data_IF_939014047109
#
_entry.id   IF_939014047109
#
_cell.length_a   1.000
_cell.length_b   1.000
_cell.length_c   1.000
_cell.angle_alpha   90.00
_cell.angle_beta   90.00
_cell.angle_gamma   90.00
#
_symmetry.space_group_name_H-M   'P 1'
#
loop_
_entity.id
_entity.type
_entity.pdbx_description
1 polymer ?
#
# COMPACT_ATOMS: atom_id res chain seq x y z
N UNK A 1 6.42 -9.73 10.35
CA UNK A 1 6.28 -9.87 9.03
C UNK A 1 7.03 -8.24 8.86
N UNK A 2 7.53 -7.82 7.50
CA UNK A 2 7.80 -6.17 6.75
C UNK A 2 7.17 -5.95 5.65
N UNK A 3 6.66 -4.93 5.89
CA UNK A 3 6.61 -4.07 4.40
C UNK A 3 7.63 -3.98 3.26
N UNK A 4 7.18 -4.61 1.95
CA UNK A 4 7.59 -5.14 0.67
C UNK A 4 6.75 -4.22 0.04
N UNK A 5 7.94 -4.27 -0.88
CA UNK A 5 7.62 -3.85 -2.50
C UNK A 5 8.34 -4.72 -3.46
N UNK A 6 7.38 -4.75 -4.65
CA UNK A 6 7.81 -5.77 -5.61
C UNK A 6 9.26 -5.49 -6.09
N UNK A 7 10.18 -6.29 -6.81
CA UNK A 7 12.28 -6.41 -7.22
C UNK A 7 11.99 -5.10 -7.97
N UNK A 8 11.27 -4.41 -9.02
CA UNK A 8 10.58 -4.00 -9.76
C UNK A 8 10.24 -2.78 -9.66
N UNK A 9 9.63 -2.21 -8.48
CA UNK A 9 9.37 -1.36 -8.01
C UNK A 9 10.40 -0.23 -7.68
N UNK A 10 11.57 -0.54 -7.47
CA UNK A 10 12.50 0.49 -6.88
C UNK A 10 12.83 1.12 -8.63
N UNK A 11 13.39 0.01 -9.43
CA UNK A 11 13.42 0.50 -10.36
C UNK A 11 12.37 1.72 -11.76
N UNK A 12 11.49 1.43 -11.38
CA UNK A 12 9.93 2.13 -12.24
C UNK A 12 9.72 3.39 -10.93
N UNK A 13 9.78 3.51 -10.09
CA UNK A 13 10.14 4.80 -9.51
C UNK A 13 11.58 5.24 -9.54
N UNK A 14 12.28 5.01 -9.81
CA UNK A 14 13.92 5.23 -10.11
C UNK A 14 14.28 6.79 -9.85
N UNK A 15 13.15 7.59 -10.56
CA UNK A 15 13.58 9.07 -11.36
C UNK A 15 12.54 9.76 -10.26
N UNK A 16 11.76 9.44 -9.89
CA UNK A 16 11.44 10.19 -8.70
C UNK A 16 11.87 10.14 -7.15
N UNK A 17 12.04 9.27 -7.05
CA UNK A 17 13.17 9.37 -5.73
C UNK A 17 14.06 10.50 -5.40
N UNK A 18 14.30 11.01 -4.38
CA UNK A 18 14.66 11.95 -3.40
C UNK A 18 16.30 11.64 -4.13
N UNK A 19 16.97 13.02 -4.44
CA UNK A 19 18.54 12.74 -4.98
C UNK A 19 18.87 13.24 -3.42
N UNK A 20 20.14 12.67 -2.90
CA UNK A 20 20.88 13.08 -1.93
C UNK A 20 21.05 14.44 -1.71
N UNK A 21 20.19 15.43 -1.01
CA UNK A 21 20.51 16.91 -1.00
C UNK A 21 19.58 17.42 -1.46
N UNK A 22 18.65 16.98 -2.05
CA UNK A 22 17.30 17.30 -2.13
C UNK A 22 16.19 17.24 -1.72
N UNK A 23 14.95 18.05 -2.02
CA UNK A 23 13.83 17.65 -1.02
C UNK A 23 12.51 17.61 -1.95
N UNK A 24 13.15 16.96 -3.23
CA UNK A 24 11.75 17.10 -4.10
C UNK A 24 11.84 15.35 -5.35
N UNK A 25 11.73 15.04 -4.28
CA UNK A 25 10.96 13.21 -4.41
C UNK A 25 10.91 11.99 -2.92
N UNK A 26 10.92 11.19 -3.04
CA UNK A 26 10.53 10.22 -2.11
C UNK A 26 11.65 9.55 -1.34
N UNK A 27 11.39 10.31 -0.38
CA UNK A 27 12.48 10.10 0.51
C UNK A 27 12.73 8.53 0.97
N UNK A 28 12.20 7.96 1.42
CA UNK A 28 11.61 6.46 1.68
C UNK A 28 11.25 5.83 0.85
N UNK A 29 11.87 4.30 1.10
CA UNK A 29 11.03 3.19 0.26
C UNK A 29 9.72 2.90 0.65
N UNK A 30 9.32 3.41 1.76
CA UNK A 30 7.79 3.80 2.23
C UNK A 30 6.73 4.43 1.43
N UNK A 31 7.56 5.24 0.54
CA UNK A 31 6.88 6.37 -0.04
C UNK A 31 5.91 5.37 -1.15
N UNK A 32 7.29 4.91 -1.59
CA UNK A 32 6.57 3.26 -3.27
C UNK A 32 5.67 2.65 -2.50
N UNK A 33 5.88 2.22 -0.80
CA UNK A 33 4.92 1.10 -0.76
C UNK A 33 3.63 1.99 -0.61
N UNK A 34 3.93 3.18 -0.04
CA UNK A 34 2.04 3.67 0.55
C UNK A 34 1.70 4.18 -0.88
N UNK A 35 1.88 4.66 -1.30
CA UNK A 35 1.37 4.89 -3.15
C UNK A 35 1.24 3.83 -3.93
N UNK A 36 1.61 2.43 -3.97
CA UNK A 36 1.28 1.50 -4.19
C UNK A 36 0.13 0.92 -3.45
N UNK A 37 -0.10 0.85 -2.31
CA UNK A 37 -0.73 0.41 -1.20
C UNK A 37 -2.35 1.45 -1.37
N UNK A 38 -2.42 2.33 -2.00
CA UNK A 38 -3.32 3.23 -1.77
C UNK A 38 -3.81 2.97 -3.12
N UNK A 39 -3.17 2.47 -4.09
CA UNK A 39 -3.77 2.28 -5.97
C UNK A 39 -4.43 0.82 -5.41
N UNK A 40 -3.92 0.42 -4.43
CA UNK A 40 -4.75 -1.01 -4.76
C UNK A 40 -5.48 -1.33 -4.04
N UNK A 41 -5.59 -0.77 -2.58
CA UNK A 41 -6.78 -0.59 -1.66
C UNK A 41 -8.23 -0.07 -2.71
N UNK A 42 -7.71 0.98 -3.98
CA UNK A 42 -9.20 1.59 -4.07
C UNK A 42 -9.40 0.88 -5.55
N UNK A 43 -8.68 0.28 -6.22
CA UNK A 43 -9.32 -0.50 -7.21
C UNK A 43 -9.32 -2.13 -6.68
N UNK A 44 -9.11 -2.28 -5.36
CA UNK A 44 -9.40 -3.45 -4.45
C UNK A 44 -8.45 -4.53 -5.31
N UNK A 45 -7.28 -4.30 -5.57
CA UNK A 45 -6.66 -5.46 -6.57
C UNK A 45 -5.64 -5.98 -5.30
N UNK A 46 -5.46 -7.57 -5.50
CA UNK A 46 -4.60 -7.95 -4.66
C UNK A 46 -3.10 -8.28 -5.92
N UNK A 47 -2.10 -9.03 -5.32
CA UNK A 47 -1.00 -9.48 -5.64
C UNK A 47 -0.36 -10.75 -5.31
N UNK A 48 -0.84 -11.72 -5.13
CA UNK A 48 -0.15 -12.94 -4.10
C UNK A 48 1.57 -12.94 -4.89
N UNK A 49 2.43 -12.28 -4.66
CA UNK A 49 3.87 -12.55 -4.79
C UNK A 49 4.67 -13.31 -3.32
N UNK A 50 5.67 -13.88 -4.09
CA UNK A 50 6.60 -14.45 -3.38
C UNK A 50 7.80 -13.62 -2.74
N UNK A 51 8.81 -14.41 -1.65
CA UNK A 51 9.85 -13.42 -0.93
C UNK A 51 10.81 -13.23 -1.86
N UNK A 52 11.02 -13.95 -2.97
CA UNK A 52 11.77 -14.29 -4.05
C UNK A 52 11.64 -13.19 -5.17
N UNK A 53 10.05 -13.02 -5.25
CA UNK A 53 10.07 -11.44 -6.17
C UNK A 53 9.39 -10.27 -5.48
N UNK A 54 9.94 -9.97 -4.14
CA UNK A 54 9.83 -8.62 -3.01
C UNK A 54 10.86 -8.45 -2.29
N UNK A 55 11.00 -7.20 -1.98
CA UNK A 55 12.09 -6.86 -1.34
C UNK A 55 11.61 -6.49 0.26
N UNK A 56 11.75 -6.52 1.21
CA UNK A 56 11.60 -5.82 2.62
C UNK A 56 12.04 -4.37 2.31
N UNK A 57 11.12 -3.55 3.04
CA UNK A 57 11.40 -2.62 3.16
C UNK A 57 12.05 -2.22 4.65
N UNK A 58 10.96 -2.21 5.88
CA UNK A 58 11.13 -1.61 7.18
C UNK A 58 9.73 -2.87 7.93
N UNK A 59 9.97 -2.77 9.10
CA UNK A 59 9.41 -3.61 10.06
C UNK A 59 8.34 -2.36 10.82
N UNK A 60 8.12 -1.49 10.76
CA UNK A 60 7.57 -0.48 11.16
C UNK A 60 7.32 0.72 10.32
N UNK A 61 5.97 1.56 10.66
CA UNK A 61 5.53 3.01 10.15
C UNK A 61 7.09 3.68 10.22
N UNK A 62 7.35 4.03 9.35
CA UNK A 62 8.51 5.44 9.33
C UNK A 62 7.71 6.53 10.14
N UNK A 63 8.57 7.52 10.59
CA UNK A 63 8.58 8.50 11.47
C UNK A 63 6.99 9.66 10.99
N UNK A 64 6.76 9.91 9.53
CA UNK A 64 6.42 10.72 9.08
C UNK A 64 4.59 10.14 8.83
N UNK A 65 4.98 8.81 8.83
CA UNK A 65 3.49 7.75 8.87
C UNK A 65 2.88 7.17 9.94
N UNK A 66 3.89 7.43 11.26
CA UNK A 66 3.71 7.10 12.29
C UNK A 66 2.11 7.69 12.75
N UNK A 67 1.69 8.94 12.41
CA UNK A 67 0.63 10.06 12.85
C UNK A 67 -0.74 9.07 12.15
N UNK A 68 -0.39 9.04 11.02
CA UNK A 68 -1.48 8.53 9.81
C UNK A 68 -1.77 6.83 9.76
N UNK A 69 -0.86 6.01 10.82
CA UNK A 69 -1.04 4.71 11.13
C UNK A 69 -2.22 3.91 10.93
N UNK A 70 -3.00 4.53 12.07
CA UNK A 70 -4.75 3.92 12.07
C UNK A 70 -5.45 4.21 10.93
N UNK A 71 -5.07 5.79 10.34
CA UNK A 71 -5.75 5.59 9.12
C UNK A 71 -5.66 4.72 8.04
N UNK A 72 -4.51 4.23 7.71
CA UNK A 72 -3.85 3.48 7.14
C UNK A 72 -4.42 1.84 7.45
N UNK A 73 -4.45 1.84 8.33
CA UNK A 73 -5.01 0.34 8.88
C UNK A 73 -6.37 0.38 8.60
N UNK A 74 -7.17 0.93 9.13
CA UNK A 74 -8.45 0.93 8.76
C UNK A 74 -9.26 1.24 7.98
N UNK A 75 -8.42 2.00 6.70
CA UNK A 75 -8.97 2.18 5.14
C UNK A 75 -8.62 0.21 4.74
N UNK A 76 -7.08 -0.11 4.83
CA UNK A 76 -7.04 -1.81 4.82
C UNK A 76 -8.28 -2.32 5.26
N UNK A 77 -8.37 -2.12 6.62
CA UNK A 77 -9.38 -3.67 6.83
C UNK A 77 -10.96 -3.46 6.82
N UNK A 78 -11.31 -1.90 6.36
CA UNK A 78 -12.28 -1.74 5.63
C UNK A 78 -12.61 -2.55 4.13
N UNK A 79 -11.37 -2.33 3.40
CA UNK A 79 -11.38 -2.85 2.24
C UNK A 79 -11.50 -4.44 2.37
N UNK A 80 -10.68 -4.89 2.97
CA UNK A 80 -10.57 -6.33 3.24
C UNK A 80 -11.45 -7.53 3.67
N UNK A 81 -12.68 -6.64 4.87
CA UNK A 81 -14.00 -7.05 5.00
C UNK A 81 -14.90 -6.59 3.94
N UNK A 82 -14.97 -5.82 3.36
CA UNK A 82 -15.67 -5.57 1.81
C UNK A 82 -15.46 -6.97 1.30
N UNK A 83 -14.31 -7.07 0.67
CA UNK A 83 -13.67 -8.55 -0.02
C UNK A 83 -14.54 -9.56 0.54
N UNK A 84 -14.40 -10.43 1.86
CA UNK A 84 -14.72 -10.94 2.63
C UNK A 84 -16.52 -10.98 2.48
N UNK A 85 -16.94 -9.78 1.79
CA UNK A 85 -18.59 -9.96 2.21
C UNK A 85 -18.99 -9.85 3.69
N UNK A 86 -18.43 -9.11 4.62
CA UNK A 86 -18.31 -9.61 6.26
C UNK A 86 -19.39 -7.61 6.05
N UNK A 87 -20.50 -8.18 6.40
CA UNK A 87 -21.53 -7.04 6.99
C UNK A 87 -20.41 -6.85 8.44
N UNK A 88 -21.00 -5.20 8.31
CA UNK A 88 -20.31 -4.56 9.49
C UNK A 88 -21.78 -5.08 10.80
N UNK A 89 -22.54 -5.31 10.50
CA UNK A 89 -24.11 -5.71 11.08
C UNK A 89 -23.83 -7.16 11.84
N UNK A 90 -22.52 -7.98 11.28
CA UNK A 90 -22.01 -9.65 11.67
C UNK A 90 -21.15 -9.46 12.83
N UNK A 91 -21.61 -8.29 13.95
CA UNK A 91 -20.07 -8.39 14.97
C UNK A 91 -19.68 -9.43 15.19
N UNK A 92 -19.92 -10.43 15.58
CA UNK A 92 -19.04 -12.01 15.35
C UNK A 92 -18.12 -12.36 14.81
N UNK A 93 -18.58 -12.10 13.58
CA UNK A 93 -18.03 -12.63 12.40
C UNK A 93 -16.51 -11.56 12.08
N UNK A 94 -17.61 -10.09 12.02
CA UNK A 94 -16.29 -9.27 12.28
C UNK A 94 -15.24 -9.27 13.21
N UNK A 95 -15.31 -9.62 14.73
CA UNK A 95 -14.55 -9.31 15.15
C UNK A 95 -13.77 -10.95 14.95
N UNK A 96 -14.13 -11.86 14.28
CA UNK A 96 -12.77 -13.06 14.27
C UNK A 96 -12.18 -12.50 13.17
N UNK A 97 -12.41 -11.79 12.17
CA UNK A 97 -12.15 -11.51 11.23
C UNK A 97 -10.67 -10.57 11.67
N UNK A 98 -11.67 -9.27 12.10
CA UNK A 98 -10.32 -8.43 13.03
C UNK A 98 -9.02 -9.23 13.70
N UNK A 99 -9.18 -10.11 14.42
CA UNK A 99 -8.44 -10.47 15.42
C UNK A 99 -7.46 -11.81 14.67
N UNK A 100 -7.54 -11.86 13.33
CA UNK A 100 -6.67 -12.29 12.21
C UNK A 100 -5.64 -11.83 11.65
N UNK A 101 -6.29 -10.22 12.05
CA UNK A 101 -5.41 -9.35 10.90
C UNK A 101 -4.82 -8.35 11.56
N UNK A 102 -5.36 -7.84 12.81
CA UNK A 102 -4.64 -6.82 13.78
C UNK A 102 -3.59 -7.69 14.94
N UNK A 103 -2.62 -7.30 15.64
CA UNK A 103 -1.67 -7.29 16.73
C UNK A 103 -1.62 -6.30 17.49
N UNK A 104 -1.93 -6.73 18.38
CA UNK A 104 -1.80 -5.42 19.50
C UNK A 104 -0.01 -5.33 19.93
N UNK A 105 0.81 -6.35 19.73
CA UNK A 105 2.43 -6.49 20.24
C UNK A 105 3.29 -6.42 19.08
N UNK A 106 2.79 -6.23 17.17
CA UNK A 106 3.34 -5.94 16.57
C UNK A 106 3.71 -4.03 16.13
N UNK A 107 5.28 -3.66 15.92
CA UNK A 107 5.33 -2.40 15.93
C UNK A 107 4.38 -1.48 14.69
N UNK A 108 3.95 -2.49 13.36
CA UNK A 108 2.99 -2.12 12.38
C UNK A 108 0.99 -2.40 12.88
N UNK A 109 0.88 -3.12 14.06
CA UNK A 109 -0.79 -3.33 14.81
C UNK A 109 -1.32 -4.15 14.04
N UNK A 110 -0.62 -5.05 13.00
CA UNK A 110 -0.82 -5.89 12.11
C UNK A 110 -0.40 -7.18 12.27
N UNK A 111 -1.29 -8.31 12.70
CA UNK A 111 -0.54 -9.51 12.52
C UNK A 111 0.38 -10.08 11.50
N UNK A 112 1.08 -10.84 11.22
CA UNK A 112 1.77 -11.70 9.82
C UNK A 112 0.77 -11.97 8.65
N UNK A 113 -0.72 -12.31 9.27
CA UNK A 113 -1.63 -12.37 7.99
C UNK A 113 -1.86 -10.84 7.45
N UNK A 114 -2.24 -10.10 8.73
CA UNK A 114 -2.80 -9.01 7.83
C UNK A 114 -1.80 -7.87 7.36
N UNK A 115 -0.17 -8.29 7.42
CA UNK A 115 0.80 -7.90 7.08
C UNK A 115 0.90 -8.74 5.51
N UNK A 116 0.63 -9.67 5.28
CA UNK A 116 0.38 -10.55 4.26
C UNK A 116 -0.63 -9.81 2.94
N UNK A 117 -1.66 -9.56 3.92
CA UNK A 117 -3.11 -9.41 3.10
C UNK A 117 -2.66 -8.02 2.51
N UNK A 118 -1.97 -6.47 3.31
CA UNK A 118 -1.87 -5.63 3.11
C UNK A 118 -0.91 -5.52 1.83
N UNK A 119 0.38 -6.17 2.25
CA UNK A 119 1.51 -6.39 0.94
C UNK A 119 0.75 -6.98 -0.10
N UNK A 120 -0.12 -7.89 -0.06
CA UNK A 120 -1.06 -8.21 -1.42
C UNK A 120 -1.78 -6.96 -2.21
N UNK A 121 -1.97 -5.96 -1.23
CA UNK A 121 -2.99 -4.80 -1.96
C UNK A 121 -1.44 -3.57 -2.40
N UNK A 122 -0.27 -3.58 -1.93
CA UNK A 122 0.84 -3.08 -2.05
C UNK A 122 0.81 -3.28 -3.57
N UNK A 123 0.95 -5.01 -3.97
CA UNK A 123 1.52 -5.67 -5.18
C UNK A 123 0.52 -5.32 -6.23
N UNK A 124 -0.75 -5.63 -6.09
CA UNK A 124 -1.31 -5.25 -6.95
C UNK A 124 -1.66 -3.44 -7.12
N UNK A 125 -2.08 -2.49 -6.32
CA UNK A 125 -1.71 -1.45 -6.98
C UNK A 125 0.03 -1.04 -7.21
N UNK A 126 0.73 -1.73 -7.16
CA UNK A 126 1.78 -1.49 -8.36
C UNK A 126 1.35 -1.88 -9.96
N UNK A 127 0.75 -2.64 -9.85
CA UNK A 127 0.34 -3.29 -11.19
C UNK A 127 -0.73 -2.29 -11.64
N UNK A 128 -1.39 -1.55 -11.23
CA UNK A 128 -2.42 -0.69 -11.49
C UNK A 128 -1.82 0.68 -11.49
N UNK A 129 -0.61 0.62 -11.33
CA UNK A 129 0.21 1.75 -11.39
C UNK A 129 1.34 2.07 -13.05
N UNK A 130 1.40 0.41 -13.18
CA UNK A 130 1.68 0.11 -14.15
C UNK A 130 0.91 0.35 -15.69
N UNK A 131 -0.10 -0.15 -15.94
CA UNK A 131 -1.30 -0.19 -16.51
C UNK A 131 -1.68 1.28 -17.00
N UNK A 132 -1.93 2.00 -15.30
CA UNK A 132 -2.34 3.99 -15.55
C UNK A 132 -1.48 4.78 -16.49
N UNK A 133 0.26 4.33 -16.01
CA UNK A 133 0.85 5.09 -16.23
C UNK A 133 1.48 4.91 -18.01
N UNK A 134 1.33 5.39 -19.08
CA UNK A 134 2.28 5.22 -20.14
C UNK A 134 3.50 4.96 -20.33
N UNK A 135 4.22 5.67 -19.39
CA UNK A 135 5.89 4.87 -18.69
C UNK A 135 6.14 5.55 -17.25
N UNK A 136 7.10 5.05 -16.71
CA UNK A 136 7.73 5.15 -15.51
C UNK A 136 7.78 7.18 -15.26
N UNK A 137 6.71 7.23 -14.40
CA UNK A 137 7.03 8.53 -13.88
C UNK A 137 8.75 9.24 -14.07
N UNK A 138 8.72 9.83 -14.38
CA UNK A 138 10.07 11.18 -14.34
C UNK A 138 10.45 11.95 -13.05
N UNK A 139 9.23 12.29 -13.01
CA UNK A 139 9.28 14.00 -12.04
C UNK A 139 7.94 13.75 -11.22
N UNK A 140 7.87 13.81 -9.28
CA UNK A 140 7.03 13.86 -8.56
C UNK A 140 5.58 14.19 -8.87
N UNK A 141 6.21 15.61 -9.51
CA UNK A 141 4.73 16.33 -9.84
C UNK A 141 4.15 15.46 -11.18
N UNK A 142 4.46 15.19 -11.61
CA UNK A 142 3.91 14.23 -13.04
C UNK A 142 3.21 13.04 -12.41
N UNK A 143 4.09 12.10 -11.05
CA UNK A 143 3.21 11.02 -10.74
C UNK A 143 2.20 11.59 -10.01
N UNK A 144 2.16 12.54 -9.04
CA UNK A 144 0.88 12.78 -8.32
C UNK A 144 0.17 13.21 -8.97
N UNK A 145 -0.16 14.22 -10.20
CA UNK A 145 -1.19 14.79 -11.26
C UNK A 145 -1.85 13.27 -11.65
N UNK A 146 -0.90 12.19 -12.11
CA UNK A 146 -1.40 11.40 -12.59
C UNK A 146 -1.83 10.21 -12.03
N UNK A 147 -0.93 10.14 -10.36
CA UNK A 147 -1.74 9.12 -9.65
C UNK A 147 -3.28 9.92 -9.00
N UNK A 148 -3.32 11.24 -8.90
CA UNK A 148 -4.54 11.70 -8.64
C UNK A 148 -5.65 11.33 -9.38
N UNK A 149 -5.69 11.34 -10.62
CA UNK A 149 -6.45 10.62 -11.91
C UNK A 149 -7.27 9.50 -11.54
N UNK A 150 -6.15 8.48 -10.91
CA UNK A 150 -6.87 7.13 -10.71
C UNK A 150 -8.21 7.49 -9.64
N UNK A 151 -8.03 8.14 -8.59
CA UNK A 151 -9.26 8.53 -7.79
C UNK A 151 -10.60 9.36 -8.02
N UNK A 152 -10.34 10.17 -9.04
CA UNK A 152 -11.02 11.30 -9.85
C UNK A 152 -12.24 11.32 -10.72
N UNK A 153 -11.62 10.10 -11.59
CA UNK A 153 -12.69 9.43 -12.26
C UNK A 153 -14.06 8.70 -11.69
N UNK A 154 -15.19 10.28 -11.25
CA UNK A 154 -16.42 10.50 -11.94
C UNK A 154 -17.01 9.23 -12.63
N UNK A 155 -17.78 8.92 -12.75
CA UNK A 155 -18.58 8.00 -14.45
C UNK A 155 -18.83 8.87 -15.12
N UNK A 156 -18.89 8.61 -16.31
CA UNK A 156 -19.84 9.28 -17.40
C UNK A 156 -21.15 9.84 -16.56
#
# INVERSE_FOLDING_TARGET
MAFRIPNTAKTWFKHIKSKQGSNTGFELDFDIHYFCLMAGLHTQRKEDLTASETTEIVQYFPSDYKKDRHLIIALFLKKELEQLGVSLKERKLLNNQLKILISTTSATRLSDQGMRELNKYANGGFRVLQEHFLEPPRTLENFLITFNKLFTKSEP
#
